data_IF_256289136506
#
_entry.id   IF_256289136506
#
_cell.length_a   1.000
_cell.length_b   1.000
_cell.length_c   1.000
_cell.angle_alpha   90.00
_cell.angle_beta   90.00
_cell.angle_gamma   90.00
#
_symmetry.space_group_name_H-M   'P 1'
#
loop_
_entity.id
_entity.type
_entity.pdbx_description
1 polymer ?
#
# COMPACT_ATOMS: atom_id res chain seq x y z
N UNK A 1 28.93 18.82 38.48
CA UNK A 1 29.17 18.69 37.33
C UNK A 1 30.17 17.21 37.18
N UNK A 2 31.71 17.72 37.54
CA UNK A 2 32.75 16.42 36.80
C UNK A 2 32.29 14.42 36.59
N UNK A 3 31.16 14.38 37.78
CA UNK A 3 31.07 13.12 37.06
C UNK A 3 30.16 13.29 36.05
N UNK A 4 29.51 14.44 35.48
CA UNK A 4 28.53 14.04 34.49
C UNK A 4 29.27 13.90 33.15
N UNK A 5 30.63 15.44 33.65
CA UNK A 5 31.70 15.84 32.76
C UNK A 5 32.49 14.33 31.71
N UNK A 6 32.63 13.39 33.07
CA UNK A 6 33.34 12.09 33.12
C UNK A 6 32.61 11.15 31.88
N UNK A 7 31.10 11.31 32.19
CA UNK A 7 30.20 10.32 31.54
C UNK A 7 30.26 10.61 30.23
N UNK A 8 30.10 11.99 29.93
CA UNK A 8 30.02 12.62 28.25
C UNK A 8 31.52 12.41 27.72
N UNK A 9 32.63 12.52 28.59
CA UNK A 9 33.89 12.32 27.72
C UNK A 9 34.31 10.81 26.82
N UNK A 10 33.49 9.70 27.73
CA UNK A 10 33.63 8.36 27.63
C UNK A 10 32.83 7.90 26.66
N UNK A 11 31.61 8.73 26.79
CA UNK A 11 30.51 8.53 25.89
C UNK A 11 30.94 9.16 24.45
N UNK A 12 31.67 10.32 24.44
CA UNK A 12 32.22 10.93 23.21
C UNK A 12 33.07 9.35 22.71
N UNK A 13 34.14 9.00 23.46
CA UNK A 13 35.60 8.08 23.06
C UNK A 13 35.35 7.19 22.64
N UNK A 14 34.10 5.97 23.11
CA UNK A 14 33.41 5.37 22.35
C UNK A 14 32.59 5.14 21.01
N UNK A 15 32.27 6.40 20.81
CA UNK A 15 31.65 6.79 19.63
C UNK A 15 32.64 6.66 18.27
N UNK A 16 33.88 7.58 19.10
CA UNK A 16 34.77 7.56 17.53
C UNK A 16 35.42 6.04 17.41
N UNK A 17 35.47 5.36 17.96
CA UNK A 17 35.75 4.30 17.92
C UNK A 17 34.91 3.19 16.95
N UNK A 18 33.79 3.71 16.94
CA UNK A 18 33.04 2.92 16.31
C UNK A 18 32.78 3.46 14.31
N UNK A 19 33.11 5.09 14.88
CA UNK A 19 33.07 5.61 13.54
C UNK A 19 34.46 5.18 12.68
N UNK A 20 35.44 4.92 13.22
CA UNK A 20 36.55 4.50 12.74
C UNK A 20 36.39 3.09 12.14
N UNK A 21 35.77 2.01 12.29
CA UNK A 21 35.58 0.82 12.14
C UNK A 21 34.47 0.67 10.58
N UNK A 22 33.71 1.50 10.01
CA UNK A 22 32.74 1.75 8.57
C UNK A 22 33.64 2.11 7.90
N UNK A 23 34.65 2.35 7.92
CA UNK A 23 35.49 2.76 6.75
C UNK A 23 36.20 1.72 5.89
N UNK A 24 35.06 1.22 5.49
CA UNK A 24 35.89 -0.04 4.21
C UNK A 24 35.19 -0.38 3.00
N UNK A 25 35.45 0.22 1.80
CA UNK A 25 35.23 0.46 0.20
C UNK A 25 34.93 -1.07 -0.56
N UNK A 26 34.15 -1.07 -1.24
CA UNK A 26 34.24 -1.00 -2.84
C UNK A 26 33.30 -1.14 -3.56
N UNK A 27 33.44 -0.92 -4.96
CA UNK A 27 32.55 -0.22 -5.93
C UNK A 27 31.22 -0.90 -6.53
N UNK A 28 30.67 0.16 -7.26
CA UNK A 28 29.64 -0.14 -8.44
C UNK A 28 30.10 -1.09 -9.47
N UNK A 29 29.25 -1.77 -10.09
CA UNK A 29 29.52 -2.34 -11.77
C UNK A 29 27.77 -2.40 -11.68
N UNK A 30 27.77 -2.25 -13.17
CA UNK A 30 26.11 -1.74 -13.67
C UNK A 30 26.17 -2.94 -14.64
N UNK A 31 25.05 -3.33 -15.55
CA UNK A 31 24.62 -3.94 -16.65
C UNK A 31 23.85 -5.03 -16.71
N UNK A 32 22.89 -5.52 -16.77
CA UNK A 32 22.26 -6.37 -17.72
C UNK A 32 20.85 -6.06 -18.41
N UNK A 33 21.50 -5.40 -19.77
CA UNK A 33 20.61 -5.25 -20.95
C UNK A 33 19.70 -6.44 -21.50
N UNK A 34 18.47 -5.97 -20.88
CA UNK A 34 17.16 -7.03 -21.56
C UNK A 34 17.26 -6.77 -22.70
N UNK A 35 17.39 -7.73 -24.38
CA UNK A 35 16.95 -7.65 -25.45
C UNK A 35 15.62 -7.93 -25.44
N UNK A 36 14.63 -7.10 -25.93
CA UNK A 36 13.41 -7.38 -26.72
C UNK A 36 13.26 -7.97 -28.07
N UNK A 37 12.67 -8.75 -28.59
CA UNK A 37 12.60 -8.69 -30.21
C UNK A 37 11.39 -7.91 -30.63
N UNK A 38 11.69 -7.17 -31.73
CA UNK A 38 10.77 -6.46 -32.73
C UNK A 38 10.47 -7.30 -33.12
N UNK A 39 8.77 -6.63 -33.43
CA UNK A 39 8.09 -7.31 -34.76
C UNK A 39 7.29 -6.03 -35.07
N UNK A 40 7.88 -5.51 -36.13
CA UNK A 40 7.29 -4.76 -37.20
C UNK A 40 6.78 -5.22 -38.47
N UNK A 41 5.59 -5.08 -39.20
CA UNK A 41 5.25 -4.91 -40.82
C UNK A 41 3.91 -5.84 -40.67
N UNK A 42 3.08 -5.07 -41.40
CA UNK A 42 2.92 -3.97 -42.34
C UNK A 42 1.71 -3.83 -43.14
N UNK A 43 0.85 -3.28 -43.60
CA UNK A 43 0.48 -2.70 -44.70
C UNK A 43 -0.56 -3.96 -45.81
N UNK A 44 -1.58 -4.17 -46.20
CA UNK A 44 -2.27 -2.84 -46.46
C UNK A 44 -4.11 -3.38 -47.14
N UNK A 45 -4.73 -2.69 -47.65
CA UNK A 45 -5.87 -2.23 -48.26
C UNK A 45 -6.62 -3.51 -48.94
N UNK A 46 -8.18 -3.48 -49.02
CA UNK A 46 -9.00 -3.20 -50.31
C UNK A 46 -9.46 -4.17 -50.95
N UNK A 47 -11.05 -3.95 -51.11
CA UNK A 47 -12.17 -4.32 -52.33
C UNK A 47 -12.92 -5.44 -52.38
N UNK A 48 -14.05 -5.52 -52.58
CA UNK A 48 -15.24 -5.96 -53.19
C UNK A 48 -15.05 -6.58 -54.51
N UNK A 49 -16.64 -7.40 -54.62
CA UNK A 49 -17.44 -6.83 -54.90
C UNK A 49 -18.98 -7.68 -55.37
N UNK A 50 -20.40 -6.99 -54.87
CA UNK A 50 -21.32 -6.96 -55.46
C UNK A 50 -22.04 -8.00 -55.85
N UNK A 51 -23.38 -8.21 -55.56
CA UNK A 51 -24.50 -8.64 -56.18
C UNK A 51 -25.92 -8.50 -55.12
N UNK A 52 -27.10 -8.01 -56.20
CA UNK A 52 -28.02 -7.44 -55.26
C UNK A 52 -29.23 -9.01 -55.02
N UNK A 53 -30.83 -7.86 -54.62
CA UNK A 53 -31.24 -7.69 -53.52
C UNK A 53 -32.70 -8.63 -52.95
N UNK A 54 -32.42 -8.68 -51.65
CA UNK A 54 -34.22 -9.57 -50.95
C UNK A 54 -34.68 -8.17 -50.73
N UNK A 55 -35.90 -8.27 -50.73
CA UNK A 55 -37.09 -7.29 -50.18
C UNK A 55 -37.26 -7.83 -48.44
N UNK A 56 -37.61 -7.35 -47.66
CA UNK A 56 -38.05 -6.99 -46.34
C UNK A 56 -38.94 -7.79 -45.86
N UNK A 57 -38.42 -8.75 -44.83
CA UNK A 57 -38.79 -9.40 -43.80
C UNK A 57 -39.01 -8.42 -42.88
N UNK A 58 -40.31 -8.15 -42.01
CA UNK A 58 -40.21 -7.42 -41.43
C UNK A 58 -39.53 -8.16 -39.90
N UNK A 59 -38.07 -7.87 -39.49
CA UNK A 59 -38.21 -8.42 -37.99
C UNK A 59 -38.72 -7.97 -36.73
N UNK A 60 -39.37 -8.57 -36.16
CA UNK A 60 -40.09 -7.71 -35.13
C UNK A 60 -38.92 -7.43 -34.02
N UNK A 61 -39.12 -5.84 -33.82
CA UNK A 61 -38.55 -5.54 -32.88
C UNK A 61 -38.87 -5.97 -31.37
N UNK A 62 -38.27 -6.94 -30.68
CA UNK A 62 -37.81 -6.79 -29.74
C UNK A 62 -37.05 -6.06 -28.83
N UNK A 63 -37.76 -5.45 -27.55
CA UNK A 63 -37.63 -4.19 -27.06
C UNK A 63 -36.41 -4.79 -26.51
N UNK A 64 -35.05 -3.98 -26.53
CA UNK A 64 -33.76 -3.91 -25.85
C UNK A 64 -34.15 -4.09 -24.37
N UNK A 65 -34.07 -5.64 -23.69
CA UNK A 65 -33.72 -5.48 -22.18
C UNK A 65 -32.66 -5.58 -22.09
N UNK A 66 -32.32 -3.80 -21.15
CA UNK A 66 -30.77 -3.54 -20.91
C UNK A 66 -30.66 -4.94 -20.25
N UNK A 67 -29.49 -5.85 -20.96
CA UNK A 67 -28.93 -6.73 -20.34
C UNK A 67 -28.05 -6.29 -18.98
N UNK A 68 -28.47 -6.39 -17.95
CA UNK A 68 -27.23 -6.33 -16.66
C UNK A 68 -26.27 -7.51 -16.98
N UNK A 69 -24.92 -7.55 -16.70
CA UNK A 69 -24.31 -8.39 -16.86
C UNK A 69 -24.22 -9.47 -16.55
N UNK A 70 -24.46 -10.40 -16.43
CA UNK A 70 -24.86 -11.55 -15.98
C UNK A 70 -23.83 -12.85 -16.81
N UNK A 71 -22.59 -12.24 -16.11
CA UNK A 71 -21.66 -13.34 -16.69
C UNK A 71 -19.91 -12.92 -15.95
N UNK A 72 -19.97 -11.69 -15.06
CA UNK A 72 -19.16 -11.55 -14.29
C UNK A 72 -19.19 -12.46 -12.96
N UNK A 73 -18.72 -13.02 -12.65
CA UNK A 73 -19.04 -13.44 -11.48
C UNK A 73 -18.24 -12.53 -10.16
N UNK A 74 -19.27 -12.13 -9.26
CA UNK A 74 -18.77 -10.96 -8.73
C UNK A 74 -17.05 -11.93 -8.26
N UNK A 75 -16.02 -10.84 -8.21
CA UNK A 75 -14.84 -10.52 -7.68
C UNK A 75 -15.50 -10.72 -6.30
N UNK A 76 -15.37 -11.84 -5.62
CA UNK A 76 -15.49 -11.92 -4.44
C UNK A 76 -14.12 -11.75 -3.74
N UNK A 77 -14.52 -10.37 -3.86
CA UNK A 77 -14.00 -9.42 -2.76
C UNK A 77 -13.83 -10.01 -0.90
N UNK A 78 -13.17 -11.44 -0.89
CA UNK A 78 -12.69 -12.15 0.48
C UNK A 78 -13.14 -11.25 1.46
N UNK A 79 -14.57 -10.71 1.98
CA UNK A 79 -14.53 -9.83 2.89
C UNK A 79 -14.05 -10.39 3.90
N UNK A 80 -12.86 -10.87 4.38
CA UNK A 80 -12.57 -11.33 5.72
C UNK A 80 -12.65 -9.97 7.10
N UNK A 81 -13.79 -10.34 7.56
CA UNK A 81 -14.20 -9.72 8.83
C UNK A 81 -13.40 -9.79 9.88
N UNK A 82 -12.12 -10.54 9.29
CA UNK A 82 -10.77 -9.98 10.58
C UNK A 82 -9.87 -9.20 9.97
N UNK A 83 -10.10 -8.46 8.68
CA UNK A 83 -9.56 -7.31 8.52
C UNK A 83 -10.59 -6.12 8.79
N UNK A 84 -11.67 -6.27 9.23
CA UNK A 84 -12.34 -5.18 9.01
C UNK A 84 -12.23 -4.75 10.94
N UNK A 85 -11.89 -3.18 10.93
CA UNK A 85 -12.42 -2.16 11.84
C UNK A 85 -13.10 -2.38 13.18
N UNK A 86 -13.13 -3.46 13.79
CA UNK A 86 -13.71 -3.49 15.21
C UNK A 86 -14.59 -2.75 16.14
N UNK A 87 -13.69 -1.61 16.29
CA UNK A 87 -13.92 -0.64 17.55
C UNK A 87 -14.44 0.44 17.10
N UNK A 88 -15.34 0.50 18.18
CA UNK A 88 -16.85 1.77 18.35
C UNK A 88 -15.98 3.22 18.54
N UNK A 89 -15.62 4.11 17.70
CA UNK A 89 -14.81 5.22 18.12
C UNK A 89 -15.89 6.26 18.98
N UNK A 90 -16.92 5.73 19.47
CA UNK A 90 -17.76 6.40 20.56
C UNK A 90 -17.61 5.35 21.90
N UNK A 91 -17.00 4.67 21.97
CA UNK A 91 -17.05 3.81 23.37
C UNK A 91 -15.96 4.82 24.38
N UNK A 92 -16.40 4.85 25.16
CA UNK A 92 -15.25 4.90 26.45
C UNK A 92 -13.76 4.55 26.95
N UNK A 93 -14.19 3.13 26.12
CA UNK A 93 -13.02 2.58 26.60
C UNK A 93 -11.34 2.28 24.91
N UNK A 94 -12.61 3.56 23.88
CA UNK A 94 -11.79 3.41 22.48
C UNK A 94 -10.17 3.76 22.83
N UNK A 95 -9.93 4.26 23.44
CA UNK A 95 -8.16 4.78 24.04
C UNK A 95 -7.83 3.01 23.77
N UNK A 96 -8.08 2.73 24.69
CA UNK A 96 -7.45 1.59 24.95
C UNK A 96 -7.55 0.32 24.49
N UNK A 97 -8.77 0.38 23.92
CA UNK A 97 -8.68 -0.86 22.52
C UNK A 97 -8.31 -0.66 21.29
N UNK A 98 -7.87 0.78 20.78
CA UNK A 98 -7.24 0.75 19.86
C UNK A 98 -5.87 0.74 20.19
N UNK A 99 -4.99 1.27 21.29
CA UNK A 99 -3.48 0.87 22.05
C UNK A 99 -3.60 -0.49 21.87
N UNK A 100 -4.36 -1.58 22.28
CA UNK A 100 -4.17 -2.58 22.22
C UNK A 100 -4.37 -3.55 21.13
N UNK A 101 -5.13 -2.87 19.79
CA UNK A 101 -5.23 -3.08 18.02
C UNK A 101 -3.96 -2.71 17.32
N UNK A 102 -2.83 -1.77 17.75
CA UNK A 102 -2.40 -1.07 17.44
C UNK A 102 -0.88 -1.99 17.62
N UNK A 103 -1.11 -1.96 18.90
CA UNK A 103 0.29 -2.42 19.59
C UNK A 103 0.54 -4.17 19.08
N UNK A 104 -0.73 -5.05 18.63
CA UNK A 104 -1.16 -6.05 17.99
C UNK A 104 -0.33 -6.30 16.50
N UNK A 105 -0.52 -5.24 15.92
CA UNK A 105 -0.10 -4.72 14.35
C UNK A 105 1.23 -4.62 14.39
N UNK A 106 1.55 -3.71 14.76
CA UNK A 106 3.50 -3.08 14.80
C UNK A 106 4.16 -4.62 15.25
N UNK A 107 3.24 -5.20 16.51
CA UNK A 107 3.74 -6.50 16.97
C UNK A 107 5.49 -6.28 18.27
N UNK A 108 6.53 -6.66 17.87
CA UNK A 108 7.88 -6.05 18.37
C UNK A 108 8.88 -5.68 17.30
N UNK A 109 7.90 -4.64 16.27
CA UNK A 109 9.23 -4.08 14.99
C UNK A 109 9.36 -2.58 15.50
N UNK A 110 7.61 -2.33 16.24
CA UNK A 110 7.69 -0.65 16.60
C UNK A 110 7.36 -0.99 18.02
N UNK A 111 7.00 0.27 18.63
CA UNK A 111 6.81 0.38 19.87
C UNK A 111 5.74 1.85 19.49
N UNK A 112 4.38 1.44 20.23
CA UNK A 112 3.54 2.70 20.48
C UNK A 112 4.41 4.54 20.51
N UNK A 113 5.16 4.01 21.71
CA UNK A 113 6.01 5.23 21.86
C UNK A 113 6.89 6.35 20.60
N UNK A 114 7.23 4.94 19.88
CA UNK A 114 7.90 5.62 18.86
C UNK A 114 6.46 6.32 17.89
N UNK A 115 5.13 5.51 17.46
CA UNK A 115 4.26 6.20 16.87
C UNK A 115 4.63 7.80 17.36
N UNK A 116 3.88 7.73 18.69
CA UNK A 116 3.52 8.86 19.53
C UNK A 116 4.55 9.85 19.13
N UNK A 117 6.32 9.61 18.88
CA UNK A 117 6.85 10.66 18.70
C UNK A 117 7.24 11.07 17.49
N UNK A 118 6.42 10.43 16.55
CA UNK A 118 6.48 10.84 15.24
C UNK A 118 5.06 12.41 14.97
N UNK A 119 5.14 13.21 14.18
CA UNK A 119 4.80 14.68 13.75
C UNK A 119 5.00 14.11 12.94
N UNK A 120 3.88 13.67 12.04
CA UNK A 120 3.32 13.10 11.09
C UNK A 120 1.82 13.67 10.56
N UNK A 121 1.78 14.80 9.23
CA UNK A 121 0.30 14.37 8.67
C UNK A 121 -0.29 13.46 8.47
N UNK A 122 -1.66 13.20 8.64
CA UNK A 122 -2.60 12.50 7.88
C UNK A 122 -1.86 11.40 6.75
N UNK A 123 -1.80 12.30 5.67
CA UNK A 123 -1.05 11.95 4.02
C UNK A 123 0.17 11.03 4.49
N UNK A 124 1.25 11.42 5.01
CA UNK A 124 2.32 10.72 5.83
C UNK A 124 2.06 9.38 6.34
N UNK A 125 1.27 9.82 7.58
CA UNK A 125 0.84 8.34 7.79
C UNK A 125 0.18 7.61 7.20
N UNK A 126 -0.33 7.70 5.94
CA UNK A 126 -0.64 7.08 4.91
C UNK A 126 0.44 6.48 4.22
N UNK A 127 0.98 7.29 3.70
CA UNK A 127 2.40 7.00 2.88
C UNK A 127 2.67 5.83 4.04
N UNK A 128 3.14 6.07 5.33
CA UNK A 128 3.96 5.01 5.52
C UNK A 128 3.28 3.98 6.11
N UNK A 129 1.99 3.78 6.39
CA UNK A 129 1.31 2.46 6.34
C UNK A 129 0.90 1.18 5.09
N UNK A 130 0.95 2.08 3.97
CA UNK A 130 1.09 1.29 2.70
C UNK A 130 2.49 1.51 2.28
N UNK A 131 3.37 1.60 2.93
CA UNK A 131 4.57 1.25 2.29
C UNK A 131 4.93 -0.72 2.39
N UNK A 132 5.76 -0.59 1.22
CA UNK A 132 6.22 -2.29 1.17
C UNK A 132 6.55 -2.90 2.53
N UNK A 133 7.55 -1.79 2.95
CA UNK A 133 7.51 -2.97 4.45
C UNK A 133 6.39 -3.08 5.33
N UNK A 134 4.93 -2.89 4.88
CA UNK A 134 4.27 -2.70 5.40
C UNK A 134 3.46 -3.68 5.34
N UNK A 135 3.52 -4.20 4.54
CA UNK A 135 2.50 -5.13 3.65
C UNK A 135 1.67 -6.22 4.40
N UNK A 136 2.45 -6.67 5.18
CA UNK A 136 2.24 -7.42 6.33
C UNK A 136 0.91 -7.25 7.46
N UNK A 137 0.66 -5.82 7.78
CA UNK A 137 -0.73 -5.39 8.30
C UNK A 137 -1.63 -5.78 7.67
N UNK A 138 -1.74 -5.72 5.96
CA UNK A 138 -2.96 -5.75 5.78
C UNK A 138 -4.46 -5.23 6.05
N UNK A 139 -4.39 -3.67 6.18
CA UNK A 139 -5.30 -2.99 6.57
C UNK A 139 -6.37 -2.68 5.67
N UNK A 140 -7.67 -2.71 6.16
CA UNK A 140 -8.71 -2.09 5.44
C UNK A 140 -8.74 -0.97 5.31
N UNK A 141 -8.83 0.34 4.33
CA UNK A 141 -9.47 1.51 4.65
C UNK A 141 -9.74 2.03 5.57
N UNK A 142 -10.95 1.39 6.09
CA UNK A 142 -11.47 1.90 7.44
C UNK A 142 -10.79 2.03 8.86
N UNK A 143 -9.54 0.51 8.42
CA UNK A 143 -9.04 0.45 9.66
C UNK A 143 -7.98 1.64 9.73
N UNK A 144 -6.79 1.83 8.26
CA UNK A 144 -6.66 2.59 8.33
C UNK A 144 -6.44 4.16 8.93
N UNK A 145 -7.52 4.70 8.25
CA UNK A 145 -8.52 5.71 8.71
C UNK A 145 -8.66 6.17 10.15
N UNK A 146 -9.39 5.17 10.97
CA UNK A 146 -9.31 4.92 11.94
C UNK A 146 -7.94 5.10 12.86
N UNK A 147 -7.18 4.11 12.68
CA UNK A 147 -5.96 4.51 13.24
C UNK A 147 -4.81 5.54 12.50
N UNK A 148 -5.51 6.29 11.87
CA UNK A 148 -4.03 7.92 11.19
C UNK A 148 -5.33 8.90 11.98
N UNK A 149 -6.55 8.75 12.56
CA UNK A 149 -7.22 9.53 12.77
C UNK A 149 -6.56 9.70 14.33
N UNK A 150 -6.50 8.33 14.75
CA UNK A 150 -6.52 7.84 16.42
C UNK A 150 -5.14 8.63 16.70
N UNK A 151 -4.00 7.90 16.29
CA UNK A 151 -2.55 8.31 16.40
C UNK A 151 -2.51 10.55 16.31
N UNK A 152 -3.12 10.96 15.50
CA UNK A 152 -3.16 12.11 15.08
C UNK A 152 -3.78 12.55 16.48
N UNK A 153 -4.58 12.47 17.25
CA UNK A 153 -5.19 12.73 18.53
C UNK A 153 -4.41 12.53 19.72
N UNK A 154 -2.82 12.21 19.52
CA UNK A 154 -1.96 11.95 20.57
C UNK A 154 -1.02 12.84 20.66
#
# INVERSE_FOLDING_TARGET
MKKRLSVVITLMLVFTFLLAACGKSEPTEESNTINLPVVEGGEDVVSEPEVAPVSPTEETVNPVQDAYPIGQEPAVTVFDPALAYPIDPASPTYDAEMETYVSSLIGQTHTLQFLFEKDLTEEQWREVLLNANHDHLQLSEGSMNAIIDWLMSK
#
